data_IF_390575783732
#
_entry.id   IF_390575783732
#
_cell.length_a   1.000
_cell.length_b   1.000
_cell.length_c   1.000
_cell.angle_alpha   90.00
_cell.angle_beta   90.00
_cell.angle_gamma   90.00
#
_symmetry.space_group_name_H-M   'P 1'
#
loop_
_entity.id
_entity.type
_entity.pdbx_description
1 polymer ?
#
# COMPACT_ATOMS: atom_id res chain seq x y z
N UNK A 1 -29.80 -27.52 73.51
CA UNK A 1 -29.33 -26.24 73.00
C UNK A 1 -28.76 -26.31 71.48
N UNK A 2 -29.41 -25.88 71.03
CA UNK A 2 -28.67 -26.02 69.48
C UNK A 2 -27.61 -26.02 68.58
N UNK A 3 -27.21 -26.93 68.11
CA UNK A 3 -25.95 -26.33 67.21
C UNK A 3 -25.83 -25.38 66.02
N UNK A 4 -25.40 -24.46 66.33
CA UNK A 4 -25.46 -22.91 65.71
C UNK A 4 -24.61 -23.80 64.25
N UNK A 5 -25.07 -23.29 63.09
CA UNK A 5 -24.57 -23.50 61.66
C UNK A 5 -23.93 -22.26 61.30
N UNK A 6 -23.02 -21.84 61.34
CA UNK A 6 -22.29 -20.74 60.33
C UNK A 6 -22.28 -20.94 59.01
N UNK A 7 -23.14 -20.11 58.60
CA UNK A 7 -22.66 -20.18 56.97
C UNK A 7 -21.50 -19.82 56.11
N UNK A 8 -20.87 -20.40 55.44
CA UNK A 8 -19.86 -20.23 54.77
C UNK A 8 -20.46 -18.88 53.88
N UNK A 9 -19.83 -17.94 53.67
CA UNK A 9 -19.64 -17.38 52.47
C UNK A 9 -18.70 -17.08 51.74
N UNK A 10 -18.95 -17.81 50.64
CA UNK A 10 -17.94 -17.75 49.48
C UNK A 10 -17.88 -16.71 48.97
N UNK A 11 -16.59 -15.76 48.89
CA UNK A 11 -16.57 -14.70 48.14
C UNK A 11 -16.16 -15.33 46.43
N UNK A 12 -17.00 -14.85 45.89
CA UNK A 12 -16.65 -14.97 44.22
C UNK A 12 -15.81 -13.77 43.79
N UNK A 13 -15.14 -14.20 43.77
CA UNK A 13 -13.31 -12.92 43.25
C UNK A 13 -14.36 -13.28 41.76
N UNK A 14 -14.45 -12.50 41.50
CA UNK A 14 -14.61 -11.15 39.73
C UNK A 14 -13.27 -11.14 39.67
N UNK A 15 -12.46 -12.22 39.16
CA UNK A 15 -11.08 -12.27 38.66
C UNK A 15 -11.12 -10.78 37.09
N UNK A 16 -11.05 -9.54 37.55
CA UNK A 16 -10.76 -8.20 36.18
C UNK A 16 -9.59 -8.75 35.56
N UNK A 17 -9.39 -9.32 34.25
CA UNK A 17 -8.41 -9.89 33.97
C UNK A 17 -7.73 -8.15 34.02
N UNK A 18 -6.38 -8.26 34.13
CA UNK A 18 -5.62 -7.09 33.99
C UNK A 18 -5.17 -6.86 32.59
N UNK A 19 -6.43 -6.13 31.54
CA UNK A 19 -5.54 -5.48 30.26
C UNK A 19 -4.54 -4.97 30.40
N UNK A 20 -3.91 -4.40 30.83
CA UNK A 20 -2.41 -3.70 30.74
C UNK A 20 -1.54 -5.52 30.92
N UNK A 21 -1.82 -6.12 31.42
CA UNK A 21 -0.98 -7.34 31.62
C UNK A 21 -0.88 -7.76 30.20
N UNK A 22 -2.61 -8.17 29.91
CA UNK A 22 -2.65 -8.75 28.36
C UNK A 22 -2.29 -8.01 27.48
N UNK A 23 -2.19 -6.75 27.03
CA UNK A 23 -1.42 -5.86 26.39
C UNK A 23 0.32 -5.82 26.48
N UNK A 24 0.38 -6.40 27.54
CA UNK A 24 2.51 -6.23 27.57
C UNK A 24 2.32 -7.58 27.03
N UNK A 25 1.53 -8.68 27.10
CA UNK A 25 2.28 -9.92 26.41
C UNK A 25 2.14 -9.64 25.23
N UNK A 26 0.93 -9.18 24.60
CA UNK A 26 0.59 -9.49 23.16
C UNK A 26 1.58 -8.62 22.32
N UNK A 27 2.17 -7.53 23.25
CA UNK A 27 3.11 -6.40 22.58
C UNK A 27 4.21 -7.25 22.57
N UNK A 28 4.37 -7.88 23.48
CA UNK A 28 5.97 -8.93 23.65
C UNK A 28 5.85 -10.31 22.77
N UNK A 29 4.17 -11.06 22.16
CA UNK A 29 4.31 -11.57 20.95
C UNK A 29 4.68 -10.46 19.55
N UNK A 30 4.39 -9.71 19.65
CA UNK A 30 4.87 -8.76 18.13
C UNK A 30 6.16 -8.64 18.20
N UNK A 31 7.01 -8.06 19.62
CA UNK A 31 8.35 -8.10 19.38
C UNK A 31 8.93 -9.54 19.15
N UNK A 32 8.65 -10.54 18.61
CA UNK A 32 9.16 -11.83 18.13
C UNK A 32 9.46 -11.75 16.61
N UNK A 33 8.82 -10.78 16.09
CA UNK A 33 9.09 -10.70 14.78
C UNK A 33 9.95 -10.27 14.04
N UNK A 34 10.62 -10.49 12.93
CA UNK A 34 11.55 -9.66 12.25
C UNK A 34 10.93 -8.49 11.45
N UNK A 35 10.34 -7.48 11.76
CA UNK A 35 9.62 -6.90 10.99
C UNK A 35 10.33 -6.06 9.87
N UNK A 36 11.27 -5.44 10.18
CA UNK A 36 12.49 -4.80 9.32
C UNK A 36 12.85 -5.90 7.68
N UNK A 37 13.09 -6.83 8.02
CA UNK A 37 13.12 -8.49 7.42
C UNK A 37 11.79 -8.27 6.28
N UNK A 38 10.58 -8.18 7.00
CA UNK A 38 8.99 -7.98 6.15
C UNK A 38 9.38 -7.01 5.58
N UNK A 39 9.26 -5.93 5.79
CA UNK A 39 9.48 -4.37 5.67
C UNK A 39 10.46 -4.51 4.25
N UNK A 40 11.46 -5.25 4.68
CA UNK A 40 12.38 -5.33 3.11
C UNK A 40 11.97 -6.28 2.25
N UNK A 41 11.94 -7.49 2.47
CA UNK A 41 12.33 -8.52 1.39
C UNK A 41 10.33 -8.66 1.30
N UNK A 42 9.58 -9.03 1.98
CA UNK A 42 8.29 -8.46 1.19
C UNK A 42 7.86 -7.47 0.96
N UNK A 43 7.87 -6.35 0.99
CA UNK A 43 7.33 -5.25 0.51
C UNK A 43 7.66 -4.65 -0.96
N UNK A 44 9.15 -4.83 -1.21
CA UNK A 44 9.28 -4.69 -2.48
C UNK A 44 8.84 -6.11 -3.34
N UNK A 45 8.58 -7.16 -2.82
CA UNK A 45 7.70 -8.01 -3.52
C UNK A 45 6.39 -8.09 -4.16
N UNK A 46 6.14 -7.64 -2.98
CA UNK A 46 4.50 -6.58 -3.10
C UNK A 46 4.54 -5.77 -4.15
N UNK A 47 5.23 -5.39 -4.71
CA UNK A 47 5.42 -4.01 -5.60
C UNK A 47 4.80 -4.91 -7.19
N UNK A 48 5.37 -5.92 -7.45
CA UNK A 48 5.24 -6.78 -8.53
C UNK A 48 3.64 -6.76 -8.76
N UNK A 49 2.83 -6.91 -7.58
CA UNK A 49 1.00 -7.45 -7.61
C UNK A 49 0.26 -6.13 -8.61
N UNK A 50 1.17 -4.90 -7.97
CA UNK A 50 0.64 -3.63 -8.15
C UNK A 50 0.57 -3.52 -9.74
N UNK A 51 2.01 -3.93 -10.13
CA UNK A 51 2.27 -4.15 -11.87
C UNK A 51 1.47 -5.20 -12.66
N UNK A 52 0.63 -6.71 -11.91
CA UNK A 52 0.46 -7.35 -12.85
C UNK A 52 -0.70 -7.03 -13.84
N UNK A 53 -0.67 -6.87 -14.79
CA UNK A 53 -1.74 -6.74 -15.41
C UNK A 53 -3.52 -7.25 -15.37
N UNK A 54 -3.02 -8.17 -15.10
CA UNK A 54 -4.59 -8.85 -14.51
C UNK A 54 -4.76 -8.80 -13.09
N UNK A 55 -5.16 -8.09 -12.93
CA UNK A 55 -5.12 -7.70 -11.50
C UNK A 55 -6.40 -8.61 -10.44
N UNK A 56 -7.48 -9.01 -11.01
CA UNK A 56 -7.93 -10.41 -10.54
C UNK A 56 -7.07 -11.56 -10.45
N UNK A 57 -6.79 -12.13 -11.22
CA UNK A 57 -5.90 -13.53 -11.20
C UNK A 57 -4.52 -13.01 -10.23
N UNK A 58 -4.24 -11.70 -9.69
CA UNK A 58 -3.16 -11.65 -8.98
C UNK A 58 -3.82 -11.81 -7.48
N UNK A 59 -5.36 -11.23 -7.36
CA UNK A 59 -5.98 -11.30 -5.83
C UNK A 59 -6.10 -12.68 -5.92
N UNK A 60 -6.88 -13.53 -7.12
CA UNK A 60 -7.25 -15.21 -6.45
C UNK A 60 -6.00 -15.77 -6.19
N UNK A 61 -4.85 -15.25 -6.72
CA UNK A 61 -3.60 -15.78 -6.27
C UNK A 61 -3.33 -15.65 -4.68
N UNK A 62 -3.82 -14.29 -4.31
CA UNK A 62 -3.75 -13.57 -2.92
C UNK A 62 -3.89 -14.46 -1.89
N UNK A 63 -5.53 -14.46 -2.16
CA UNK A 63 -6.23 -15.29 -1.56
C UNK A 63 -6.33 -16.95 -1.56
N UNK A 64 -5.46 -17.47 -2.26
CA UNK A 64 -5.61 -18.93 -2.43
C UNK A 64 -4.30 -19.23 -1.42
N UNK A 65 -3.39 -18.47 -1.58
CA UNK A 65 -2.25 -18.92 -1.00
C UNK A 65 -2.49 -18.08 0.80
N UNK A 66 -2.98 -16.95 0.75
CA UNK A 66 -3.45 -17.03 2.72
C UNK A 66 -4.25 -18.21 3.24
N UNK A 67 -3.77 -18.05 4.53
CA UNK A 67 -4.84 -19.56 5.04
C UNK A 67 -5.88 -19.03 5.21
N UNK A 68 -6.52 -20.25 5.73
CA UNK A 68 -8.35 -19.79 6.07
C UNK A 68 -7.92 -18.69 7.34
N UNK A 69 -9.08 -17.77 7.77
CA UNK A 69 -9.02 -17.03 9.27
C UNK A 69 -7.84 -16.03 8.97
N UNK A 70 -6.70 -16.34 7.92
CA UNK A 70 -5.25 -15.29 8.01
C UNK A 70 -5.74 -13.99 7.05
N UNK A 71 -4.27 -13.19 7.27
CA UNK A 71 -4.74 -11.74 6.97
C UNK A 71 -3.98 -11.56 5.64
N UNK A 72 -4.86 -10.44 4.83
CA UNK A 72 -4.24 -10.00 3.47
C UNK A 72 -4.02 -9.10 3.43
N UNK A 73 -2.60 -8.39 3.54
CA UNK A 73 -2.43 -7.02 2.97
C UNK A 73 -1.57 -6.28 2.23
N UNK A 74 -1.99 -5.64 1.86
CA UNK A 74 -1.85 -4.74 0.57
C UNK A 74 -1.52 -3.20 0.21
N UNK A 75 -0.38 -2.44 0.23
CA UNK A 75 0.09 -1.06 0.21
C UNK A 75 0.12 -0.90 -1.12
N UNK A 76 -0.69 0.51 -1.75
CA UNK A 76 -0.85 0.31 -2.76
C UNK A 76 -0.76 1.82 -2.65
N UNK A 77 -0.12 2.84 -3.68
CA UNK A 77 0.01 4.52 -4.13
C UNK A 77 -1.95 4.60 -4.57
N UNK A 78 -2.11 5.86 -3.60
CA UNK A 78 -3.38 6.54 -4.41
C UNK A 78 -3.08 6.98 -5.53
N UNK A 79 -4.51 6.87 -5.86
CA UNK A 79 -4.89 7.39 -7.30
C UNK A 79 -5.26 8.92 -7.81
N UNK A 80 -5.26 9.63 -6.40
CA UNK A 80 -5.50 10.80 -6.34
C UNK A 80 -4.23 11.51 -5.94
N UNK A 81 -3.37 10.75 -5.18
CA UNK A 81 -2.11 10.76 -4.64
C UNK A 81 -0.89 11.30 -6.07
N UNK A 82 0.26 12.22 -5.20
CA UNK A 82 1.39 12.62 -6.75
C UNK A 82 1.56 11.21 -7.39
N UNK A 83 1.80 9.92 -7.30
CA UNK A 83 2.03 8.64 -7.84
C UNK A 83 1.19 8.68 -9.26
N UNK A 84 -0.52 8.69 -8.78
CA UNK A 84 -1.77 8.70 -9.15
C UNK A 84 -1.52 9.81 -10.68
N UNK A 85 -1.21 10.66 -10.03
CA UNK A 85 -1.01 12.32 -10.76
C UNK A 85 0.23 11.73 -12.18
N UNK A 86 1.42 11.49 -11.41
CA UNK A 86 2.66 10.91 -12.40
C UNK A 86 2.16 10.02 -13.31
N UNK A 87 1.65 8.74 -12.96
CA UNK A 87 0.59 8.21 -14.00
C UNK A 87 -0.14 8.72 -15.08
N UNK A 88 -1.63 9.35 -14.49
CA UNK A 88 -1.83 10.27 -15.39
C UNK A 88 -1.33 11.33 -16.32
N UNK A 89 -0.01 11.97 -16.47
CA UNK A 89 0.66 12.36 -17.01
C UNK A 89 1.13 11.83 -17.91
N UNK A 90 1.70 10.50 -17.85
CA UNK A 90 1.99 9.49 -18.76
C UNK A 90 1.02 8.79 -19.69
N UNK A 91 0.04 9.05 -19.25
CA UNK A 91 -1.04 8.87 -20.36
C UNK A 91 -1.03 8.67 -21.55
N UNK A 92 -0.99 9.84 -21.88
CA UNK A 92 -1.17 10.76 -23.59
C UNK A 92 0.25 10.10 -24.39
N UNK A 93 1.27 9.88 -22.79
CA UNK A 93 2.65 9.52 -24.19
C UNK A 93 2.52 7.78 -24.08
N UNK A 94 2.31 7.36 -23.37
CA UNK A 94 2.02 5.80 -23.44
C UNK A 94 1.89 4.89 -24.61
N UNK A 95 2.26 3.96 -25.14
CA UNK A 95 1.85 2.98 -25.90
C UNK A 95 0.59 2.26 -25.53
N UNK A 96 -0.30 1.96 -25.92
CA UNK A 96 -1.50 0.75 -25.77
C UNK A 96 -1.15 -0.31 -25.09
N UNK A 97 -2.05 0.00 -23.89
CA UNK A 97 -1.65 -1.69 -23.26
C UNK A 97 -1.59 -3.02 -23.99
N UNK A 98 -1.20 -3.73 -23.38
CA UNK A 98 -1.74 -5.22 -23.65
C UNK A 98 -2.73 -5.42 -23.76
N UNK A 99 -3.60 -6.26 -24.46
CA UNK A 99 -5.24 -6.63 -24.34
C UNK A 99 -5.15 -7.22 -22.84
N UNK A 100 -6.26 -6.67 -22.05
CA UNK A 100 -6.75 -7.14 -21.01
C UNK A 100 -6.49 -6.49 -19.95
N UNK A 101 -4.58 -5.79 -19.94
CA UNK A 101 -4.23 -5.26 -18.95
C UNK A 101 -4.90 -3.95 -18.54
N UNK A 102 -4.84 -3.88 -16.88
CA UNK A 102 -5.31 -2.94 -16.29
C UNK A 102 -3.95 -2.18 -15.71
N UNK A 103 -4.54 -0.98 -15.52
CA UNK A 103 -3.92 0.16 -15.06
C UNK A 103 -3.25 0.08 -13.42
N UNK A 104 -1.97 -0.31 -13.32
CA UNK A 104 -1.92 -0.35 -11.83
C UNK A 104 -2.01 1.30 -11.03
N UNK A 105 -2.37 2.35 -11.67
CA UNK A 105 -3.27 3.21 -10.89
C UNK A 105 -5.15 2.82 -10.27
N UNK A 106 -5.48 1.72 -10.74
CA UNK A 106 -6.22 1.15 -10.11
C UNK A 106 -6.42 0.59 -8.43
N UNK A 107 -5.09 0.08 -8.82
CA UNK A 107 -5.44 -0.34 -6.70
C UNK A 107 -5.08 0.78 -5.48
N UNK A 108 -5.12 2.11 -6.24
CA UNK A 108 -5.32 3.15 -5.65
C UNK A 108 -6.72 3.87 -4.85
N UNK A 109 -7.80 2.73 -5.57
CA UNK A 109 -9.03 3.14 -5.41
C UNK A 109 -9.64 2.01 -4.43
N UNK A 110 -9.79 2.30 -3.32
CA UNK A 110 -10.14 1.33 -1.96
C UNK A 110 -11.74 0.67 -2.91
N UNK A 111 -12.64 1.16 -3.20
CA UNK A 111 -14.03 0.55 -3.93
C UNK A 111 -12.99 -0.73 -4.68
N UNK A 112 -12.66 -0.17 -5.64
CA UNK A 112 -11.85 -1.59 -6.69
C UNK A 112 -10.87 -2.41 -5.76
N UNK A 113 -10.36 -2.50 -4.86
CA UNK A 113 -9.61 -3.17 -4.04
C UNK A 113 -10.67 -4.21 -3.51
N UNK A 114 -11.80 -3.84 -2.96
CA UNK A 114 -13.01 -4.41 -2.29
C UNK A 114 -13.70 -5.29 -3.10
N UNK A 115 -13.69 -4.55 -4.40
CA UNK A 115 -14.56 -5.41 -5.29
C UNK A 115 -13.68 -6.64 -6.16
N UNK A 116 -12.52 -6.60 -5.97
CA UNK A 116 -11.60 -7.45 -6.13
C UNK A 116 -11.75 -8.73 -5.43
N UNK A 117 -11.18 -8.31 -3.98
CA UNK A 117 -11.32 -8.99 -3.18
C UNK A 117 -12.77 -10.29 -2.95
N UNK A 118 -13.91 -9.51 -2.81
CA UNK A 118 -15.10 -9.56 -3.00
C UNK A 118 -15.58 -10.64 -1.52
N UNK A 119 -16.37 -11.57 -2.06
CA UNK A 119 -16.92 -11.75 -0.61
C UNK A 119 -16.26 -13.57 -0.03
N UNK A 120 -14.64 -13.50 -0.39
CA UNK A 120 -13.95 -14.27 0.00
C UNK A 120 -13.13 -13.59 0.85
N UNK A 121 -13.31 -12.43 1.90
CA UNK A 121 -12.44 -11.80 2.77
C UNK A 121 -13.79 -11.14 3.79
N UNK A 122 -13.28 -10.74 4.79
CA UNK A 122 -13.83 -10.34 6.06
C UNK A 122 -13.52 -8.83 6.45
N UNK A 123 -14.32 -8.24 7.04
CA UNK A 123 -12.61 -7.09 7.88
C UNK A 123 -12.14 -6.16 7.32
N UNK A 124 -12.89 -5.61 6.07
CA UNK A 124 -11.82 -4.65 5.00
C UNK A 124 -11.65 -3.80 5.58
N UNK A 125 -10.38 -3.44 5.44
CA UNK A 125 -9.94 -1.94 5.96
C UNK A 125 -9.10 -1.24 5.68
N UNK A 126 -9.24 0.07 5.06
CA UNK A 126 -8.25 0.85 4.33
C UNK A 126 -7.74 2.36 5.50
N UNK A 127 -6.05 1.86 5.42
CA UNK A 127 -5.75 3.04 6.21
C UNK A 127 -4.90 3.86 5.29
N UNK A 128 -5.46 4.98 5.43
CA UNK A 128 -3.93 6.09 4.69
C UNK A 128 -2.65 6.68 5.28
N UNK A 129 -1.33 6.77 4.45
CA UNK A 129 -0.63 6.85 5.26
C UNK A 129 -0.06 7.83 3.84
N UNK A 130 1.18 8.81 4.23
CA UNK A 130 2.35 9.14 3.48
C UNK A 130 3.70 9.02 3.64
N UNK A 131 4.31 8.02 2.51
CA UNK A 131 5.94 8.34 2.44
C UNK A 131 6.57 9.75 1.81
N UNK A 132 7.59 10.26 3.30
CA UNK A 132 8.08 11.14 2.83
C UNK A 132 8.92 11.55 1.89
N UNK A 133 9.45 11.86 0.92
CA UNK A 133 10.50 11.74 -0.15
C UNK A 133 11.04 12.76 -0.42
N UNK A 134 12.11 13.38 -0.05
CA UNK A 134 13.29 14.11 0.68
C UNK A 134 14.80 14.20 -0.32
N UNK A 135 14.75 13.25 -1.19
CA UNK A 135 16.06 12.75 -1.53
C UNK A 135 16.39 13.62 -2.95
N UNK A 136 15.95 14.44 -3.48
CA UNK A 136 15.72 15.08 -4.84
C UNK A 136 16.21 16.96 -4.36
N UNK A 137 17.14 17.23 -5.30
CA UNK A 137 17.34 18.86 -5.10
C UNK A 137 16.34 19.28 -5.84
N UNK A 138 15.64 19.19 -6.42
CA UNK A 138 14.77 19.90 -7.95
C UNK A 138 13.78 19.04 -8.08
N UNK A 139 12.43 19.43 -8.67
CA UNK A 139 12.10 18.39 -9.32
C UNK A 139 12.46 17.69 -11.11
N UNK A 140 13.00 18.07 -11.56
CA UNK A 140 14.05 18.42 -12.59
C UNK A 140 14.62 16.94 -12.90
N UNK A 141 15.80 16.88 -11.00
CA UNK A 141 16.54 16.19 -10.93
C UNK A 141 15.38 14.84 -10.28
N UNK A 142 14.43 14.53 -9.52
CA UNK A 142 13.44 13.95 -9.52
C UNK A 142 12.67 13.07 -10.90
N UNK A 143 12.59 13.81 -11.85
CA UNK A 143 11.91 13.18 -13.69
C UNK A 143 13.14 12.37 -14.05
N UNK A 144 14.64 12.94 -14.10
CA UNK A 144 15.62 13.10 -14.92
C UNK A 144 16.02 10.71 -14.11
N UNK A 145 15.38 10.94 -12.35
CA UNK A 145 15.95 9.90 -12.04
C UNK A 145 14.85 9.05 -12.25
N UNK A 146 13.65 9.05 -11.98
CA UNK A 146 12.55 8.55 -12.45
C UNK A 146 12.53 7.82 -14.10
N UNK A 147 13.11 8.58 -14.63
CA UNK A 147 13.80 8.04 -16.48
C UNK A 147 14.65 6.90 -16.11
N UNK A 148 14.96 6.54 -15.11
CA UNK A 148 16.27 5.34 -14.99
C UNK A 148 15.49 4.05 -14.18
N UNK A 149 14.81 4.52 -13.05
CA UNK A 149 14.11 3.70 -12.71
C UNK A 149 12.28 3.00 -12.56
N UNK A 150 11.79 3.47 -13.06
CA UNK A 150 10.45 3.18 -13.13
C UNK A 150 10.24 2.94 -14.30
N UNK A 151 9.61 1.93 -14.41
CA UNK A 151 9.40 0.84 -15.81
C UNK A 151 8.15 1.28 -16.55
N UNK A 152 7.38 1.93 -15.97
CA UNK A 152 6.32 2.40 -16.85
C UNK A 152 6.44 3.54 -17.48
N UNK A 153 7.60 4.71 -16.78
CA UNK A 153 8.78 6.02 -16.90
C UNK A 153 8.99 5.13 -18.90
N UNK A 154 10.29 4.26 -17.88
CA UNK A 154 11.23 4.02 -19.01
C UNK A 154 10.50 3.54 -20.50
N UNK A 155 9.58 2.82 -20.47
CA UNK A 155 8.82 2.25 -21.52
C UNK A 155 8.10 3.24 -22.02
N UNK A 156 7.24 4.41 -21.67
CA UNK A 156 7.35 5.15 -22.00
C UNK A 156 7.84 6.33 -23.12
N UNK A 157 9.08 6.94 -22.74
CA UNK A 157 10.25 7.47 -22.89
C UNK A 157 10.48 6.36 -24.41
N UNK A 158 10.83 4.88 -24.63
CA UNK A 158 11.41 4.17 -25.30
C UNK A 158 10.02 3.63 -26.47
N UNK A 159 9.11 4.33 -26.21
CA UNK A 159 7.97 4.27 -27.55
C UNK A 159 7.57 5.47 -28.05
N UNK A 160 8.05 6.91 -27.48
CA UNK A 160 8.14 7.95 -27.94
C UNK A 160 9.51 8.24 -29.12
N UNK A 161 10.30 7.27 -28.82
CA UNK A 161 11.87 7.23 -29.41
C UNK A 161 12.73 8.06 -29.62
N UNK A 162 12.54 8.58 -30.96
CA UNK A 162 14.30 9.83 -31.15
C UNK A 162 13.20 11.24 -31.16
N UNK A 163 11.33 11.63 -31.10
CA UNK A 163 11.14 12.57 -31.17
C UNK A 163 11.52 13.53 -30.26
N UNK A 164 11.99 14.71 -30.48
CA UNK A 164 12.70 15.64 -29.20
C UNK A 164 11.52 16.16 -28.99
N UNK A 165 10.38 16.57 -29.35
CA UNK A 165 9.52 17.32 -29.31
C UNK A 165 8.44 16.56 -27.69
N UNK A 166 8.45 15.36 -28.08
CA UNK A 166 7.10 14.90 -27.65
C UNK A 166 8.17 14.43 -26.50
N UNK A 167 9.66 14.01 -26.19
CA UNK A 167 10.27 13.92 -24.92
C UNK A 167 10.33 15.21 -24.55
N UNK A 168 10.66 16.14 -25.13
CA UNK A 168 10.39 17.41 -24.10
C UNK A 168 8.84 17.99 -23.22
N UNK A 169 7.87 17.45 -24.23
CA UNK A 169 6.80 17.55 -23.65
C UNK A 169 6.25 16.97 -22.28
N UNK A 170 6.47 15.37 -22.55
CA UNK A 170 6.76 14.75 -21.29
C UNK A 170 7.60 15.32 -20.03
N UNK A 171 8.97 15.48 -20.41
CA UNK A 171 9.76 15.83 -19.36
C UNK A 171 9.37 17.10 -18.47
N UNK A 172 8.79 17.70 -19.45
CA UNK A 172 7.54 19.25 -18.74
C UNK A 172 6.53 18.84 -17.84
N UNK A 173 5.88 17.80 -18.42
CA UNK A 173 4.56 17.34 -17.57
C UNK A 173 4.97 16.62 -16.23
N UNK A 174 6.13 15.64 -16.43
CA UNK A 174 6.17 15.46 -15.10
C UNK A 174 7.13 15.97 -14.41
N UNK A 175 8.13 16.92 -14.61
CA UNK A 175 8.59 17.65 -14.09
C UNK A 175 7.18 18.74 -13.06
N UNK A 176 6.39 19.05 -13.96
CA UNK A 176 5.29 19.93 -13.62
C UNK A 176 4.38 19.01 -12.27
N UNK A 177 3.90 17.72 -12.55
CA UNK A 177 3.56 17.23 -11.56
C UNK A 177 4.37 17.42 -10.34
N UNK A 178 5.43 16.84 -10.23
CA UNK A 178 6.55 17.11 -8.99
C UNK A 178 6.59 18.61 -8.52
N UNK A 179 6.61 19.74 -9.21
CA UNK A 179 6.30 21.15 -8.82
C UNK A 179 5.25 21.11 -7.86
N UNK A 180 4.11 20.40 -8.27
CA UNK A 180 2.71 21.05 -7.78
C UNK A 180 2.75 20.11 -6.53
N UNK A 181 3.30 18.77 -6.65
CA UNK A 181 3.20 18.25 -4.93
C UNK A 181 4.17 18.72 -4.09
N UNK A 182 5.28 19.15 -4.81
CA UNK A 182 5.99 19.85 -3.56
C UNK A 182 6.08 20.31 -2.40
N UNK A 183 6.11 19.90 -1.45
CA UNK A 183 6.30 21.27 -0.30
C UNK A 183 7.77 21.38 0.56
N UNK A 184 8.60 21.49 -0.33
CA UNK A 184 9.80 21.76 0.34
C UNK A 184 9.96 23.17 0.01
N UNK A 185 10.92 23.62 0.97
CA UNK A 185 11.62 25.00 1.09
C UNK A 185 13.13 24.78 0.51
N UNK A 186 13.69 24.07 0.86
CA UNK A 186 15.43 24.12 0.05
C UNK A 186 15.80 23.23 -0.50
N UNK A 187 14.46 22.54 -1.09
CA UNK A 187 14.91 21.38 -1.82
C UNK A 187 13.87 20.40 -2.29
N UNK A 188 13.28 19.62 -2.81
CA UNK A 188 12.09 18.60 -2.96
C UNK A 188 11.40 17.81 -2.60
N UNK A 189 10.22 18.45 -1.68
CA UNK A 189 9.91 17.17 -0.97
C UNK A 189 8.42 16.72 -1.34
N UNK A 190 8.41 15.37 -2.32
CA UNK A 190 7.46 14.46 -2.56
C UNK A 190 6.78 14.08 -1.75
N UNK A 191 5.18 14.03 -1.24
CA UNK A 191 4.24 13.24 -0.69
C UNK A 191 3.77 12.16 -1.57
N UNK A 192 4.45 11.02 -0.95
CA UNK A 192 3.67 9.72 -1.98
C UNK A 192 2.57 9.01 -0.97
N UNK A 193 1.37 9.01 -1.16
CA UNK A 193 0.34 8.83 -0.60
C UNK A 193 -0.05 7.34 -1.26
N UNK A 194 -0.17 6.46 0.00
CA UNK A 194 -0.65 5.56 -0.05
C UNK A 194 -1.38 5.15 0.96
N UNK A 195 -2.24 3.95 0.93
CA UNK A 195 -3.17 2.89 1.12
C UNK A 195 -2.38 2.13 1.77
N UNK A 196 -2.95 1.32 2.82
CA UNK A 196 -2.87 -0.04 3.12
C UNK A 196 -4.45 -0.74 3.36
N UNK A 197 -4.40 -1.87 2.64
CA UNK A 197 -5.61 -2.46 2.74
C UNK A 197 -5.60 -3.86 3.49
N UNK A 198 -6.45 -3.88 4.42
CA UNK A 198 -6.39 -5.51 5.12
C UNK A 198 -7.49 -5.61 5.12
N UNK A 199 -7.18 -7.33 5.29
CA UNK A 199 -8.70 -8.06 4.53
C UNK A 199 -8.57 -9.58 5.40
N UNK A 200 -9.25 -10.30 6.39
CA UNK A 200 -9.42 -11.38 6.58
C UNK A 200 -9.64 -12.30 6.03
N UNK A 201 -9.08 -13.53 5.66
CA UNK A 201 -9.69 -14.40 4.54
C UNK A 201 -10.74 -15.46 5.29
N UNK A 202 -11.99 -15.24 4.54
CA UNK A 202 -13.11 -16.79 5.31
C UNK A 202 -12.44 -17.71 5.31
N UNK A 203 -12.92 -18.49 6.48
CA UNK A 203 -12.46 -19.80 7.05
C UNK A 203 -12.67 -20.65 6.11
#
# INVERSE_FOLDING_TARGET
MTPTTTPTTTPTTTDTIDDRALKARHRAMWALGDYPRVAAELIAELGPAMFAPHHQQAVDELVRACRPGGTIALLNWTSDGFVGEMFRALGPYAAPPPTGALSPVRWGDDRYVRRLLGDRVTDVAATPGVLRVDRFPTPQTWRDHWKTVDGPTIATYRALGADPDEVAALDRDLAAVATRFDRGTSGTVLPWEYRIHTARRVG
#
